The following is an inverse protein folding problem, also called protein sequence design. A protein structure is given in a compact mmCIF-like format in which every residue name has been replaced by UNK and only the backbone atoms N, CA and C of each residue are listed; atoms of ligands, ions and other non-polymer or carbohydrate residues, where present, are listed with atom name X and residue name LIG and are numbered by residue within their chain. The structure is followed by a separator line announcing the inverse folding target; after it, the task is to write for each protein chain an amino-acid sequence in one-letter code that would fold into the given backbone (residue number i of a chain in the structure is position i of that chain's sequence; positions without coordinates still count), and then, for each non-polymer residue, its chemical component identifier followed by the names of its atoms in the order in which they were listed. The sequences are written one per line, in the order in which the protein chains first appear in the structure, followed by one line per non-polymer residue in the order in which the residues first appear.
data_IF_880758095006
#
_entry.id   IF_880758095006
#
_cell.length_a   1.000
_cell.length_b   1.000
_cell.length_c   1.000
_cell.angle_alpha   90.00
_cell.angle_beta   90.00
_cell.angle_gamma   90.00
#
_symmetry.space_group_name_H-M   'P 1'
#
loop_
_entity.id
_entity.type
_entity.pdbx_description
1 polymer ?
#
# COMPACT_ATOMS: atom_id res chain seq x y z
N UNK A 1 20.99 38.43 10.48
CA UNK A 1 20.05 38.41 10.65
C UNK A 1 19.19 37.34 9.63
N UNK A 2 18.67 37.78 8.54
CA UNK A 2 17.80 37.27 7.38
C UNK A 2 18.37 35.82 6.72
N UNK A 3 19.65 35.85 6.68
CA UNK A 3 20.26 34.65 6.69
C UNK A 3 20.43 33.38 7.15
N UNK A 4 20.21 33.46 8.93
CA UNK A 4 19.94 32.09 9.17
C UNK A 4 18.43 31.76 9.61
N UNK A 5 17.53 32.53 9.13
CA UNK A 5 16.00 32.42 8.82
C UNK A 5 15.77 31.39 7.92
N UNK A 6 16.49 31.85 6.66
CA UNK A 6 16.60 30.86 5.32
C UNK A 6 16.50 29.67 5.39
N UNK A 7 17.68 29.22 6.45
CA UNK A 7 18.45 27.97 6.53
C UNK A 7 17.05 27.28 7.78
N UNK A 8 16.71 27.81 8.02
CA UNK A 8 15.92 27.04 9.63
C UNK A 8 14.72 26.78 8.89
N UNK A 9 14.07 27.11 8.13
CA UNK A 9 12.75 27.38 6.84
C UNK A 9 12.75 26.52 5.73
N UNK A 10 13.73 26.04 5.44
CA UNK A 10 14.11 25.04 4.46
C UNK A 10 14.20 23.71 4.71
N UNK A 11 15.27 23.62 6.00
CA UNK A 11 14.92 22.47 6.89
C UNK A 11 14.06 21.40 6.79
N UNK A 12 12.82 22.42 7.56
CA UNK A 12 11.53 21.88 8.13
C UNK A 12 10.92 21.56 7.29
N UNK A 13 10.97 21.63 5.88
CA UNK A 13 10.05 21.28 4.65
C UNK A 13 10.95 19.89 3.93
N UNK A 14 11.93 19.90 3.96
CA UNK A 14 13.02 19.48 3.83
C UNK A 14 12.59 17.74 4.85
N UNK A 15 12.96 17.78 6.18
CA UNK A 15 12.35 16.71 6.89
C UNK A 15 11.17 15.74 6.50
N UNK A 16 9.98 17.00 6.51
CA UNK A 16 8.74 16.90 6.58
C UNK A 16 8.77 15.63 5.35
N UNK A 17 8.93 16.06 3.81
CA UNK A 17 9.10 15.18 2.53
C UNK A 17 9.94 13.84 3.14
N UNK A 18 10.98 14.12 3.72
CA UNK A 18 11.81 12.56 4.19
C UNK A 18 11.12 11.74 5.26
N UNK A 19 10.51 12.75 5.94
CA UNK A 19 9.63 11.58 7.18
C UNK A 19 8.48 10.60 5.90
N UNK A 20 8.00 11.61 4.85
CA UNK A 20 6.58 10.95 4.03
C UNK A 20 7.65 10.28 3.31
N UNK A 21 8.75 10.23 2.72
CA UNK A 21 9.25 8.99 1.97
C UNK A 21 9.85 8.06 2.64
N UNK A 22 10.70 8.08 3.87
CA UNK A 22 10.48 6.67 4.49
C UNK A 22 8.95 5.93 5.53
N UNK A 23 8.82 6.98 5.37
CA UNK A 23 6.94 6.17 6.18
C UNK A 23 6.26 5.35 4.73
N UNK A 24 6.55 6.20 3.54
CA UNK A 24 6.07 5.33 1.83
C UNK A 24 6.85 3.91 2.52
N UNK A 25 8.31 3.95 2.16
CA UNK A 25 8.81 2.76 2.21
C UNK A 25 8.68 2.16 3.42
N UNK A 26 8.24 2.06 4.32
CA UNK A 26 8.49 1.16 5.68
C UNK A 26 6.95 0.81 5.63
N UNK A 27 5.86 1.49 5.44
CA UNK A 27 4.53 0.96 5.36
C UNK A 27 4.16 0.32 4.05
N UNK A 28 4.66 0.28 2.90
CA UNK A 28 4.88 -0.48 1.76
C UNK A 28 5.68 -1.99 1.95
N UNK A 29 6.94 -2.07 2.63
CA UNK A 29 7.57 -3.12 3.43
C UNK A 29 6.24 -3.92 4.16
N UNK A 30 6.06 -3.48 5.22
CA UNK A 30 5.18 -3.95 6.50
C UNK A 30 4.06 -4.49 5.55
N UNK A 31 3.43 -4.25 4.88
CA UNK A 31 2.14 -4.88 4.22
C UNK A 31 2.64 -6.15 3.50
N UNK A 32 4.27 -6.61 3.49
CA UNK A 32 4.24 -8.24 3.11
C UNK A 32 4.65 -8.63 3.92
N UNK A 33 4.48 -8.49 5.74
CA UNK A 33 5.08 -9.10 6.78
C UNK A 33 3.85 -9.82 6.98
N UNK A 34 2.48 -10.21 6.39
CA UNK A 34 1.32 -10.52 6.63
C UNK A 34 1.32 -11.60 5.75
N UNK A 35 2.26 -11.93 4.78
CA UNK A 35 1.81 -12.92 3.54
C UNK A 35 2.46 -14.14 4.37
N UNK A 36 1.55 -15.31 4.11
CA UNK A 36 2.17 -16.87 4.62
C UNK A 36 3.11 -17.17 4.36
N UNK A 37 3.81 -17.24 2.95
CA UNK A 37 5.03 -18.27 2.55
C UNK A 37 5.61 -16.78 1.80
N UNK A 38 7.13 -16.67 2.30
CA UNK A 38 7.90 -16.00 1.34
C UNK A 38 8.03 -16.25 0.03
N UNK A 39 7.50 -17.10 -0.58
CA UNK A 39 7.07 -17.24 -2.17
C UNK A 39 6.29 -16.58 -2.83
N UNK A 40 5.06 -16.15 -1.79
CA UNK A 40 3.38 -15.46 -2.22
C UNK A 40 4.08 -14.23 -2.25
N UNK A 41 5.55 -13.69 -2.17
CA UNK A 41 6.11 -11.77 -2.36
C UNK A 41 5.84 -11.53 -3.38
N UNK A 42 4.54 -11.32 -4.49
CA UNK A 42 4.78 -10.49 -5.24
C UNK A 42 4.09 -9.12 -5.75
N UNK A 43 4.86 -7.87 -6.30
CA UNK A 43 3.99 -6.95 -6.46
C UNK A 43 2.74 -6.69 -6.92
N UNK A 44 2.06 -5.78 -5.96
CA UNK A 44 0.49 -5.03 -5.95
C UNK A 44 -0.17 -4.21 -6.03
N UNK A 45 -0.62 -3.73 -7.11
CA UNK A 45 -0.93 -2.25 -7.49
C UNK A 45 -1.69 -1.76 -6.77
N UNK A 46 -3.06 -2.31 -6.26
CA UNK A 46 -3.41 -2.13 -4.88
C UNK A 46 -2.90 -2.05 -3.78
N UNK A 47 -1.76 -3.14 -3.61
CA UNK A 47 -0.84 -2.24 -1.95
C UNK A 47 -0.14 -0.98 -2.33
N UNK A 48 0.15 -0.40 -3.48
CA UNK A 48 0.93 0.59 -3.88
C UNK A 48 -0.13 1.64 -4.05
N UNK A 49 -1.17 1.64 -4.48
CA UNK A 49 -2.03 2.92 -4.30
C UNK A 49 -2.64 2.56 -2.86
N UNK A 50 -2.83 1.89 -1.94
CA UNK A 50 -3.33 2.39 -0.70
C UNK A 50 -2.22 2.68 -0.06
N UNK A 51 -1.06 2.31 0.09
CA UNK A 51 0.29 3.39 0.78
C UNK A 51 0.36 4.70 0.40
N UNK A 52 -0.14 5.41 -1.09
CA UNK A 52 -0.31 6.63 -1.45
C UNK A 52 -1.53 7.01 -0.93
N UNK A 53 -2.57 6.83 -0.54
CA UNK A 53 -3.50 7.13 0.18
C UNK A 53 -3.40 7.27 1.64
N UNK A 54 -2.73 6.07 1.97
CA UNK A 54 -2.30 6.42 3.65
C UNK A 54 -1.29 7.85 3.77
N UNK A 55 -0.34 7.81 3.02
CA UNK A 55 0.69 9.05 2.50
C UNK A 55 0.10 10.29 2.53
N UNK A 56 -0.76 10.27 1.73
CA UNK A 56 -1.64 11.62 1.02
C UNK A 56 -2.50 12.23 2.33
N UNK A 57 -2.75 11.16 3.08
CA UNK A 57 -3.58 11.84 4.56
C UNK A 57 -2.58 11.94 5.41
N UNK A 58 -1.70 11.28 5.68
CA UNK A 58 -0.92 11.56 6.72
C UNK A 58 -0.05 13.02 6.48
N UNK A 59 0.43 13.53 5.33
CA UNK A 59 1.06 14.22 5.00
C UNK A 59 0.08 15.71 5.46
N UNK A 60 -1.42 15.62 5.64
CA UNK A 60 -2.67 16.62 6.06
C UNK A 60 -2.45 16.50 7.25
N UNK A 61 -2.55 15.39 8.27
CA UNK A 61 -2.46 15.55 9.83
C UNK A 61 -1.02 16.21 9.85
N UNK A 62 0.04 15.93 9.46
CA UNK A 62 1.44 16.33 10.15
C UNK A 62 0.99 17.77 9.73
N UNK A 63 0.72 18.19 8.58
CA UNK A 63 0.91 19.59 8.86
C UNK A 63 0.12 20.24 9.14
N UNK A 64 -1.01 19.71 9.76
CA UNK A 64 -2.20 20.13 10.60
C UNK A 64 -1.50 19.90 12.58
N UNK A 65 -0.80 19.37 12.71
CA UNK A 65 -0.17 19.13 13.99
C UNK A 65 0.77 20.19 13.72
N UNK A 66 1.82 20.22 12.99
CA UNK A 66 2.64 20.73 13.02
C UNK A 66 3.12 22.05 12.44
N UNK A 67 1.89 22.61 12.08
CA UNK A 67 1.41 23.88 11.90
C UNK A 67 2.73 24.97 12.14
N UNK A 68 2.99 24.96 13.44
CA UNK A 68 4.05 26.29 13.71
C UNK A 68 5.62 25.63 13.28
N UNK A 69 5.58 25.33 13.08
CA UNK A 69 7.28 24.36 12.28
C UNK A 69 6.81 24.92 10.67
N UNK A 70 5.75 25.04 9.71
CA UNK A 70 5.51 25.41 8.51
C UNK A 70 5.14 26.95 8.58
N UNK A 71 6.25 27.95 7.83
CA UNK A 71 5.75 29.13 7.61
C UNK A 71 5.52 29.65 6.80
N UNK A 72 5.54 28.63 5.44
CA UNK A 72 5.47 29.25 4.03
C UNK A 72 4.31 28.87 3.59
N UNK A 73 3.00 30.34 3.25
CA UNK A 73 1.86 29.28 3.32
C UNK A 73 1.78 29.20 1.56
N UNK A 74 2.84 29.39 0.52
CA UNK A 74 2.48 28.75 -0.39
C UNK A 74 3.30 27.24 -0.59
N UNK A 75 4.19 27.00 0.31
CA UNK A 75 4.53 25.97 0.14
C UNK A 75 3.44 25.09 1.05
N UNK A 76 2.92 25.21 1.85
CA UNK A 76 1.62 24.61 3.05
C UNK A 76 0.62 24.27 1.85
N UNK A 77 -0.10 25.38 1.06
CA UNK A 77 -1.02 25.15 0.06
C UNK A 77 -0.64 24.46 -1.31
N UNK A 78 0.52 24.35 -1.02
CA UNK A 78 0.91 23.34 -2.27
C UNK A 78 1.25 21.83 -1.99
N UNK A 79 1.25 21.49 -0.12
CA UNK A 79 1.35 20.18 0.23
C UNK A 79 -0.24 19.87 0.44
N UNK A 80 -1.32 20.71 0.94
CA UNK A 80 -2.58 20.67 1.05
C UNK A 80 -3.42 19.89 -0.33
N UNK A 81 -3.00 21.18 -1.75
CA UNK A 81 -3.57 20.58 -2.86
C UNK A 81 -2.88 19.11 -3.26
N UNK A 82 -1.67 18.86 -3.10
CA UNK A 82 -0.71 17.95 -3.53
C UNK A 82 -1.29 16.46 -3.13
N UNK A 83 -1.94 16.85 -1.74
CA UNK A 83 -2.47 15.93 -0.99
C UNK A 83 -3.42 15.28 -1.43
N UNK A 84 -4.33 16.93 -1.82
CA UNK A 84 -5.84 16.22 -2.29
C UNK A 84 -5.73 15.34 -3.76
N UNK A 85 -4.60 15.87 -4.45
CA UNK A 85 -4.67 15.26 -5.83
C UNK A 85 -4.33 13.98 -5.48
N UNK A 86 -3.05 13.54 -4.62
CA UNK A 86 -2.63 12.40 -4.84
C UNK A 86 -4.03 11.06 -4.22
N UNK A 87 -4.81 11.85 -3.43
CA UNK A 87 -5.72 10.93 -2.88
C UNK A 87 -6.67 10.95 -3.71
N UNK A 88 -7.09 11.40 -4.11
CA UNK A 88 -8.35 11.58 -5.32
C UNK A 88 -8.08 10.77 -6.50
N UNK A 89 -6.51 10.78 -7.03
CA UNK A 89 -6.07 10.24 -7.97
C UNK A 89 -5.92 8.62 -7.59
N UNK A 90 -5.22 8.31 -6.42
CA UNK A 90 -4.64 7.03 -5.91
C UNK A 90 -6.10 6.28 -5.61
N UNK A 91 -7.14 7.28 -5.31
CA UNK A 91 -8.59 6.40 -4.57
C UNK A 91 -9.35 6.30 -6.30
N UNK A 92 -9.32 7.29 -7.21
CA UNK A 92 -9.66 6.47 -8.69
C UNK A 92 -8.75 5.24 -9.33
N UNK A 93 -7.91 5.57 -8.66
CA UNK A 93 -7.01 4.07 -9.36
C UNK A 93 -7.41 3.09 -8.95
N UNK A 94 -7.59 2.79 -7.69
CA UNK A 94 -7.54 1.55 -7.07
C UNK A 94 -9.58 0.86 -6.86
N UNK A 95 -9.88 2.47 -7.38
CA UNK A 95 -11.47 1.78 -7.28
C UNK A 95 -11.54 1.34 -9.04
N UNK A 96 -11.08 1.69 -9.78
CA UNK A 96 -11.17 1.69 -11.31
C UNK A 96 -10.46 0.49 -11.78
N UNK A 97 -9.10 0.43 -11.79
CA UNK A 97 -7.90 -0.61 -11.94
C UNK A 97 -8.63 -0.90 -13.29
N UNK A 98 -9.28 -1.37 -13.97
CA UNK A 98 -9.62 -1.68 -15.87
C UNK A 98 -8.23 -0.91 -16.16
N UNK A 99 -7.68 0.16 -16.18
CA UNK A 99 -6.45 1.22 -17.14
C UNK A 99 -5.85 0.59 -17.11
N UNK A 100 -5.24 0.17 -15.91
CA UNK A 100 -3.75 -0.06 -15.39
C UNK A 100 -3.10 -1.83 -15.04
N UNK A 101 -4.75 -2.16 -14.26
CA UNK A 101 -4.19 -3.17 -13.98
C UNK A 101 -4.68 -4.71 -15.07
N UNK A 102 -4.00 -5.10 -16.21
CA UNK A 102 -3.84 -6.34 -16.55
C UNK A 102 -3.68 -7.41 -16.05
N UNK A 103 -3.98 -8.85 -16.72
CA UNK A 103 -3.28 -9.99 -16.31
C UNK A 103 -2.66 -10.43 -15.30
N UNK A 104 -1.65 -10.16 -15.51
CA UNK A 104 -0.09 -10.21 -15.05
C UNK A 104 -0.03 -9.41 -13.53
N UNK A 105 -0.39 -8.22 -13.94
CA UNK A 105 -0.50 -6.97 -12.54
C UNK A 105 -1.65 -7.88 -11.60
N UNK A 106 -2.54 -8.40 -12.04
CA UNK A 106 -3.96 -8.61 -11.06
C UNK A 106 -3.68 -10.15 -10.99
N UNK A 107 -2.81 -11.27 -11.84
CA UNK A 107 -1.99 -12.45 -11.04
C UNK A 107 -1.43 -12.03 -9.73
N UNK A 108 -0.39 -11.55 -10.21
CA UNK A 108 0.93 -11.13 -9.17
C UNK A 108 0.01 -10.06 -7.76
N UNK A 109 -1.03 -9.65 -7.96
CA UNK A 109 -1.61 -9.02 -6.46
C UNK A 109 -2.62 -9.49 -5.92
N UNK A 110 -2.97 -10.69 -6.78
CA UNK A 110 -3.61 -11.80 -5.92
C UNK A 110 -3.04 -12.86 -5.18
N UNK A 111 -1.80 -13.01 -5.53
CA UNK A 111 -1.41 -13.88 -4.54
C UNK A 111 -1.22 -13.79 -3.56
N UNK A 112 -0.41 -12.77 -2.89
CA UNK A 112 0.12 -11.78 -1.43
C UNK A 112 -1.72 -11.77 -1.14
N UNK A 113 -2.56 -11.54 -1.99
CA UNK A 113 -3.80 -11.42 -1.03
C UNK A 113 -4.36 -12.61 -0.39
N UNK A 114 -4.46 -13.86 -1.46
CA UNK A 114 -4.96 -15.13 -1.05
C UNK A 114 -4.22 -15.65 0.06
N UNK A 115 -2.35 -15.61 -0.46
CA UNK A 115 -1.56 -15.88 1.16
C UNK A 115 -2.10 -14.75 2.74
N UNK A 116 -2.72 -13.96 2.26
CA UNK A 116 -2.92 -13.30 3.95
C UNK A 116 -3.86 -13.86 4.44
N UNK A 117 -5.40 -14.86 3.51
CA UNK A 117 -6.12 -15.19 4.17
C UNK A 117 -6.04 -16.46 4.04
N UNK A 118 -4.98 -17.53 3.82
CA UNK A 118 -4.53 -18.53 4.40
C UNK A 118 -3.95 -18.37 5.62
N UNK A 119 -3.46 -16.98 5.81
CA UNK A 119 -2.47 -17.00 7.32
C UNK A 119 -3.78 -16.98 8.15
N UNK A 120 -4.63 -15.94 7.83
CA UNK A 120 -5.81 -15.72 8.88
C UNK A 120 -6.26 -16.64 9.26
N UNK A 121 -7.39 -17.77 8.25
CA UNK A 121 -7.74 -18.58 8.74
C UNK A 121 -7.23 -19.99 9.03
N UNK A 122 -5.82 -19.82 8.76
CA UNK A 122 -4.96 -21.11 9.46
C UNK A 122 -5.05 -20.85 11.10
N UNK A 123 -4.37 -19.59 11.66
CA UNK A 123 -4.34 -19.38 12.50
C UNK A 123 -5.33 -18.71 13.55
N UNK A 124 -6.42 -18.90 13.28
CA UNK A 124 -7.29 -18.26 14.07
C UNK A 124 -8.19 -19.70 14.75
N UNK A 125 -8.67 -18.85 16.08
CA UNK A 125 -9.15 -20.23 17.00
C UNK A 125 -10.66 -20.14 16.41
N UNK A 126 -10.77 -20.82 16.08
CA UNK A 126 -12.57 -21.10 15.26
C UNK A 126 -12.76 -21.66 16.11
N UNK A 127 -14.39 -22.05 17.28
CA UNK A 127 -15.28 -22.59 17.70
C UNK A 127 -16.45 -23.17 16.89
N UNK A 128 -16.42 -22.88 16.22
CA UNK A 128 -17.83 -22.68 15.38
C UNK A 128 -17.44 -23.82 14.39
N UNK A 129 -18.17 -25.04 14.50
CA UNK A 129 -18.17 -25.86 13.05
C UNK A 129 -18.45 -25.63 11.82
N UNK A 130 -19.36 -24.97 11.61
CA UNK A 130 -19.41 -24.51 10.24
C UNK A 130 -18.38 -23.43 9.76
N UNK A 131 -18.14 -22.19 10.87
CA UNK A 131 -17.15 -21.11 10.43
C UNK A 131 -15.54 -22.21 10.48
N UNK A 132 -14.99 -22.85 11.29
CA UNK A 132 -14.06 -23.57 10.61
C UNK A 132 -13.88 -24.43 9.84
N UNK A 133 -15.28 -24.98 9.17
CA UNK A 133 -15.43 -25.93 8.05
C UNK A 133 -15.26 -24.35 6.91
N UNK A 134 -15.71 -23.72 7.07
CA UNK A 134 -15.40 -22.43 6.18
C UNK A 134 -14.32 -21.86 5.89
N UNK A 135 -13.20 -21.42 7.29
CA UNK A 135 -11.79 -21.26 7.25
C UNK A 135 -11.28 -22.71 6.36
N UNK A 136 -11.52 -24.15 6.29
CA UNK A 136 -10.96 -25.07 5.95
C UNK A 136 -10.65 -24.85 4.10
N UNK A 137 -12.00 -24.91 3.84
CA UNK A 137 -12.66 -24.76 2.24
C UNK A 137 -11.88 -23.70 2.09
N UNK A 138 -11.79 -22.30 2.58
CA UNK A 138 -10.72 -20.90 1.92
C UNK A 138 -9.77 -21.45 1.50
N UNK A 139 -8.39 -22.02 2.85
CA UNK A 139 -7.32 -22.88 2.69
C UNK A 139 -7.35 -23.22 1.39
N UNK A 140 -8.17 -24.38 1.55
CA UNK A 140 -7.77 -25.32 0.34
C UNK A 140 -8.27 -24.32 -1.24
N UNK A 141 -9.06 -23.86 -1.20
CA UNK A 141 -9.50 -23.13 -2.48
C UNK A 141 -7.87 -22.27 -2.89
N UNK A 142 -7.83 -21.73 -2.08
CA UNK A 142 -6.98 -20.53 -2.08
C UNK A 142 -5.05 -21.54 -2.48
N UNK A 143 -4.81 -22.18 -1.84
CA UNK A 143 -3.58 -22.57 -2.00
C UNK A 143 -3.73 -22.88 -3.42
N UNK A 144 -4.78 -23.85 -3.43
CA UNK A 144 -4.61 -24.41 -5.40
C UNK A 144 -5.05 -23.42 -6.12
N UNK A 145 -5.81 -22.10 -6.31
CA UNK A 145 -5.96 -20.89 -6.97
C UNK A 145 -4.38 -20.22 -6.58
N UNK A 146 -3.52 -20.34 -5.70
CA UNK A 146 -1.88 -19.46 -6.14
C UNK A 146 -1.36 -20.69 -7.00
N UNK A 147 -1.37 -21.36 -7.00
CA UNK A 147 -0.84 -22.59 -8.21
C UNK A 147 -0.78 -22.09 -9.20
N UNK A 148 -2.35 -21.94 -9.56
CA UNK A 148 -2.81 -22.17 -11.02
C UNK A 148 -2.30 -20.43 -11.50
N UNK A 149 -2.05 -19.33 -10.33
CA UNK A 149 -1.95 -18.24 -10.81
C UNK A 149 -0.08 -18.20 -10.78
N UNK A 150 0.75 -18.91 -10.06
CA UNK A 150 1.84 -19.27 -10.88
C UNK A 150 2.07 -19.58 -12.08
N UNK A 151 1.41 -20.74 -12.49
CA UNK A 151 1.50 -21.36 -13.64
C UNK A 151 1.24 -20.24 -14.90
N UNK A 152 -0.31 -19.88 -14.40
CA UNK A 152 -0.08 -18.40 -15.59
C UNK A 152 0.53 -17.40 -15.55
N UNK A 153 1.42 -16.98 -14.90
CA UNK A 153 2.04 -15.83 -14.85
C UNK A 153 3.49 -16.42 -15.56
N UNK A 154 4.20 -17.65 -15.11
CA UNK A 154 5.12 -17.93 -16.00
C UNK A 154 4.71 -18.27 -17.50
N UNK A 155 3.45 -18.92 -17.49
CA UNK A 155 3.31 -18.85 -19.42
C UNK A 155 3.09 -17.41 -19.80
N UNK A 156 2.27 -16.69 -19.17
CA UNK A 156 2.36 -14.93 -19.83
C UNK A 156 3.48 -14.76 -19.97
N UNK A 157 5.07 -14.65 -18.94
CA UNK A 157 5.98 -14.25 -19.30
C UNK A 157 7.15 -15.04 -20.37
N UNK A 158 6.27 -16.07 -20.23
CA UNK A 158 7.19 -16.80 -21.32
C UNK A 158 6.50 -16.73 -23.05
N UNK A 159 5.34 -16.27 -23.10
CA UNK A 159 5.00 -16.22 -24.53
C UNK A 159 5.07 -14.68 -24.89
N UNK A 160 6.20 -13.91 -24.51
CA UNK A 160 6.24 -12.47 -24.97
C UNK A 160 8.20 -12.41 -25.93
#
# INVERSE_FOLDING_TARGET
MEHSEQHANKGNYTKFFLMLGLSFIAMYITMYLNTYETDHVYFSMTRFYMVCLGISTMAVIMWFFMRNMYQNKKKNIAILIGSLVLFVCALGLVRVQKPVVGDLLWLKGMIPHHSIAILTSERADIKDPEVKKLAEDIIEAQRKEIEQMKVMINRLENEK
#
